data_IF_069282535285
#
_entry.id   IF_069282535285
#
_cell.length_a   1.000
_cell.length_b   1.000
_cell.length_c   1.000
_cell.angle_alpha   90.00
_cell.angle_beta   90.00
_cell.angle_gamma   90.00
#
_symmetry.space_group_name_H-M   'P 1'
#
loop_
_entity.id
_entity.type
_entity.pdbx_description
1 polymer ?
#
# COMPACT_ATOMS: atom_id res chain seq x y z
N UNK A 1 -8.94 -9.00 7.93
CA UNK A 1 -8.85 -8.76 6.24
C UNK A 1 -8.30 -6.88 6.46
N UNK A 2 -6.86 -6.80 6.07
CA UNK A 2 -6.54 -4.97 6.31
C UNK A 2 -7.55 -4.18 5.10
N UNK A 3 -8.75 -4.02 5.44
CA UNK A 3 -9.44 -2.37 4.58
C UNK A 3 -8.34 -1.47 4.11
N UNK A 4 -8.38 -0.74 3.13
CA UNK A 4 -7.23 0.34 2.71
C UNK A 4 -7.50 1.37 2.73
N UNK A 5 -8.09 2.18 4.48
CA UNK A 5 -8.53 3.80 4.41
C UNK A 5 -6.90 4.22 4.01
N UNK A 6 -7.22 5.84 3.61
CA UNK A 6 -5.91 6.28 3.18
C UNK A 6 -5.13 6.51 3.52
N UNK A 7 -4.86 6.48 4.86
CA UNK A 7 -3.78 6.43 6.03
C UNK A 7 -3.19 5.37 6.47
N UNK A 8 -3.88 4.02 5.87
CA UNK A 8 -2.98 2.58 6.08
C UNK A 8 -2.44 2.54 4.86
N UNK A 9 -2.91 3.06 4.16
CA UNK A 9 -1.90 3.20 2.46
C UNK A 9 -0.77 3.28 2.15
N UNK A 10 -0.23 4.46 2.39
CA UNK A 10 1.32 4.77 3.13
C UNK A 10 2.60 3.70 3.76
N UNK A 11 1.76 3.60 4.53
CA UNK A 11 2.08 2.53 5.72
C UNK A 11 2.36 1.25 4.75
N UNK A 12 1.33 0.51 4.22
CA UNK A 12 1.57 -0.73 3.75
C UNK A 12 2.01 -0.88 2.26
N UNK A 13 1.93 0.32 1.47
CA UNK A 13 2.94 0.74 0.14
C UNK A 13 4.31 0.75 0.66
N UNK A 14 4.93 1.35 1.72
CA UNK A 14 6.14 1.27 2.43
C UNK A 14 6.73 -0.30 2.26
N UNK A 15 6.10 -0.59 3.50
CA UNK A 15 6.39 -2.46 3.51
C UNK A 15 6.06 -3.02 2.23
N UNK A 16 5.33 -2.88 1.50
CA UNK A 16 5.36 -3.33 0.30
C UNK A 16 6.77 -3.14 -0.85
N UNK A 17 7.38 -1.90 -0.49
CA UNK A 17 8.45 -1.17 -1.14
C UNK A 17 9.63 -1.90 -0.43
N UNK A 18 9.60 -2.70 0.67
CA UNK A 18 10.65 -3.07 1.29
C UNK A 18 10.99 -4.35 0.88
N UNK A 19 9.88 -5.17 0.70
CA UNK A 19 9.18 -6.52 0.56
C UNK A 19 9.81 -6.85 -0.89
N UNK A 20 10.00 -5.85 -1.93
CA UNK A 20 9.90 -5.97 -3.49
C UNK A 20 11.75 -5.40 -3.01
N UNK A 21 12.37 -4.80 -2.15
CA UNK A 21 14.03 -4.50 -1.84
C UNK A 21 14.42 -5.91 -2.11
N UNK A 22 13.78 -6.40 -0.81
CA UNK A 22 14.37 -8.07 -0.10
C UNK A 22 13.88 -8.91 -1.13
N UNK A 23 13.04 -8.71 -2.20
CA UNK A 23 12.83 -9.59 -3.57
C UNK A 23 14.12 -9.37 -4.57
N UNK A 24 14.91 -8.65 -4.61
CA UNK A 24 15.65 -7.71 -5.77
C UNK A 24 17.30 -8.07 -4.89
N UNK A 25 17.62 -8.99 -3.44
CA UNK A 25 18.62 -9.30 -3.18
C UNK A 25 19.78 -9.09 -4.09
N UNK A 26 19.80 -10.04 -4.92
CA UNK A 26 20.88 -10.95 -5.93
C UNK A 26 21.00 -9.56 -6.90
N UNK A 27 20.72 -9.17 -7.36
CA UNK A 27 20.26 -7.89 -8.53
C UNK A 27 21.05 -6.05 -8.11
N UNK A 28 20.80 -6.52 -6.61
CA UNK A 28 21.31 -5.47 -5.77
C UNK A 28 22.77 -5.63 -5.05
N UNK A 29 22.98 -6.80 -4.66
CA UNK A 29 24.15 -7.48 -4.76
C UNK A 29 25.38 -7.12 -5.74
N UNK A 30 24.52 -7.62 -6.88
CA UNK A 30 25.74 -7.53 -8.37
C UNK A 30 25.95 -6.18 -8.77
N UNK A 31 25.17 -5.04 -8.88
CA UNK A 31 25.62 -3.99 -9.16
C UNK A 31 25.98 -2.65 -8.23
N UNK A 32 26.50 -2.50 -7.51
CA UNK A 32 26.90 -1.60 -6.69
C UNK A 32 26.03 0.26 -6.54
N UNK A 33 25.87 0.69 -7.95
CA UNK A 33 26.06 1.94 -8.28
C UNK A 33 24.88 2.50 -8.70
N UNK A 34 23.37 1.25 -9.12
CA UNK A 34 22.35 1.39 -9.94
C UNK A 34 21.25 1.09 -9.08
N UNK A 35 20.67 2.08 -8.01
CA UNK A 35 19.99 1.00 -6.88
C UNK A 35 18.32 2.04 -8.27
N UNK A 36 18.93 3.45 -8.54
CA UNK A 36 17.70 4.14 -9.05
C UNK A 36 17.78 3.77 -10.88
N UNK A 37 18.96 2.80 -11.03
CA UNK A 37 18.49 2.07 -12.43
C UNK A 37 18.36 0.82 -12.61
N UNK A 38 17.75 0.21 -11.57
CA UNK A 38 17.39 -1.53 -11.64
C UNK A 38 16.34 -1.68 -12.06
N UNK A 39 16.11 -2.69 -12.53
CA UNK A 39 15.02 -2.99 -13.25
C UNK A 39 13.63 -3.63 -12.09
N UNK A 40 14.27 -3.72 -10.79
CA UNK A 40 13.25 -4.37 -10.31
C UNK A 40 12.69 -3.31 -9.36
N UNK A 41 13.65 -1.34 -9.28
CA UNK A 41 12.73 -0.24 -9.27
C UNK A 41 11.70 -0.10 -10.43
N UNK A 42 11.96 -0.05 -11.58
CA UNK A 42 10.86 -0.10 -12.77
C UNK A 42 10.02 -0.56 -12.41
N UNK A 43 9.96 -2.14 -11.78
CA UNK A 43 8.58 -3.16 -11.99
C UNK A 43 8.18 -2.59 -10.41
N UNK A 44 8.70 -2.41 -9.48
CA UNK A 44 8.45 -1.80 -8.68
C UNK A 44 7.53 -0.69 -8.61
N UNK A 45 7.89 0.79 -9.17
CA UNK A 45 7.13 1.58 -9.85
C UNK A 45 5.69 1.44 -10.70
N UNK A 46 5.68 0.86 -11.69
CA UNK A 46 5.11 0.04 -12.24
C UNK A 46 3.77 -1.07 -11.65
N UNK A 47 4.10 -1.29 -10.97
CA UNK A 47 3.09 -1.95 -9.52
C UNK A 47 2.39 -0.93 -9.10
N UNK A 48 3.57 0.22 -8.53
CA UNK A 48 2.75 1.48 -7.83
C UNK A 48 1.59 2.04 -8.87
N UNK A 49 2.01 1.88 -9.97
CA UNK A 49 1.47 3.09 -10.84
C UNK A 49 -0.04 2.53 -11.17
N UNK A 50 -0.11 1.21 -11.58
CA UNK A 50 -0.70 0.22 -12.19
C UNK A 50 -1.69 -0.21 -11.11
N UNK A 51 -1.25 -0.53 -9.95
CA UNK A 51 -2.21 -1.76 -9.50
C UNK A 51 -2.22 -0.76 -8.11
N UNK A 52 -1.62 0.05 -7.37
CA UNK A 52 -1.56 0.73 -5.84
C UNK A 52 -2.50 2.17 -5.85
N UNK A 53 -2.13 2.73 -6.83
CA UNK A 53 -2.58 4.00 -7.25
C UNK A 53 -4.09 3.94 -7.46
N UNK A 54 -4.18 3.41 -8.69
CA UNK A 54 -5.45 3.26 -8.75
C UNK A 54 -6.75 2.65 -7.63
N UNK A 55 -6.29 1.70 -7.10
CA UNK A 55 -6.56 0.84 -5.65
C UNK A 55 -6.89 2.03 -4.51
N UNK A 56 -5.91 2.87 -4.76
CA UNK A 56 -6.15 3.85 -3.42
C UNK A 56 -6.80 4.59 -4.00
N UNK A 57 -7.10 5.52 -5.44
CA UNK A 57 -7.41 6.49 -6.09
C UNK A 57 -9.59 5.86 -5.91
N UNK A 58 -9.73 4.51 -5.99
CA UNK A 58 -11.28 4.12 -6.08
C UNK A 58 -11.51 3.96 -5.12
N UNK A 59 -10.97 3.67 -3.53
CA UNK A 59 -11.63 3.93 -2.46
C UNK A 59 -11.78 5.73 -1.96
N UNK A 60 -10.98 6.48 -2.51
CA UNK A 60 -10.92 8.06 -2.18
C UNK A 60 -12.07 8.32 -3.21
N UNK A 61 -12.20 8.20 -4.11
CA UNK A 61 -13.34 8.36 -5.48
C UNK A 61 -14.93 8.01 -5.01
N UNK A 62 -14.93 6.97 -4.53
CA UNK A 62 -16.11 6.45 -4.58
C UNK A 62 -16.59 5.55 -3.21
N UNK A 63 -15.17 6.07 -2.01
CA UNK A 63 -16.07 5.38 -1.22
C UNK A 63 -14.93 6.47 0.54
N UNK A 64 -15.20 7.97 -0.55
CA UNK A 64 -14.23 9.01 0.30
C UNK A 64 -14.20 9.06 1.54
N UNK A 65 -15.81 8.95 2.35
CA UNK A 65 -15.97 9.38 3.59
C UNK A 65 -15.17 8.47 4.63
N UNK A 66 -15.44 6.99 4.38
CA UNK A 66 -15.28 6.08 4.42
C UNK A 66 -13.49 5.75 4.51
N UNK A 67 -12.55 5.96 3.52
CA UNK A 67 -11.65 6.07 3.08
C UNK A 67 -10.62 6.92 3.90
N UNK A 68 -11.13 8.19 4.40
CA UNK A 68 -10.64 9.13 5.50
C UNK A 68 -11.08 8.58 7.44
N UNK A 69 -12.08 7.90 7.19
CA UNK A 69 -12.51 7.12 8.58
C UNK A 69 -13.15 8.39 9.27
N UNK A 70 -14.20 9.08 8.12
CA UNK A 70 -15.00 10.16 8.85
C UNK A 70 -14.77 10.99 9.27
N UNK A 71 -13.24 11.63 9.49
CA UNK A 71 -13.05 12.96 10.31
C UNK A 71 -12.66 13.56 9.41
N UNK A 72 -12.55 13.77 7.77
CA UNK A 72 -13.78 14.61 7.26
C UNK A 72 -14.95 14.88 6.10
N UNK A 73 -15.62 15.40 6.02
CA UNK A 73 -16.49 15.58 4.27
C UNK A 73 -15.92 15.20 3.18
N UNK A 74 -16.31 13.99 2.72
CA UNK A 74 -15.38 13.74 1.48
C UNK A 74 -15.69 14.58 0.34
N UNK A 75 -16.62 14.90 0.39
CA UNK A 75 -17.53 16.06 -0.42
C UNK A 75 -16.87 17.15 -0.63
N UNK A 76 -16.29 17.81 0.35
CA UNK A 76 -15.86 18.82 0.40
C UNK A 76 -14.42 19.16 -0.30
N UNK A 77 -13.76 17.74 0.01
CA UNK A 77 -12.34 17.50 -0.73
C UNK A 77 -12.30 18.12 -2.27
N UNK A 78 -11.52 18.90 -2.54
CA UNK A 78 -10.93 18.91 -3.97
C UNK A 78 -10.98 18.28 -4.81
N UNK A 79 -10.96 18.07 -6.10
CA UNK A 79 -10.48 16.48 -6.86
C UNK A 79 -8.79 16.51 -6.94
N UNK A 80 -8.39 17.66 -6.89
CA UNK A 80 -6.44 17.79 -6.61
C UNK A 80 -6.31 17.28 -5.67
N UNK A 81 -6.70 17.55 -4.36
CA UNK A 81 -6.50 16.86 -3.14
C UNK A 81 -6.65 15.37 -3.55
N UNK A 82 -7.80 14.51 -3.83
CA UNK A 82 -7.83 12.98 -3.58
C UNK A 82 -6.62 12.71 -4.98
N UNK A 83 -6.31 13.50 -5.88
CA UNK A 83 -5.10 13.02 -7.05
C UNK A 83 -3.96 13.14 -5.85
N UNK A 84 -3.78 13.92 -5.09
CA UNK A 84 -2.56 14.30 -4.45
C UNK A 84 -2.13 13.29 -3.47
N UNK A 85 -3.17 12.82 -2.92
CA UNK A 85 -3.41 11.48 -1.64
C UNK A 85 -2.92 10.37 -2.55
N UNK A 86 -3.25 10.08 -3.89
CA UNK A 86 -3.88 9.21 -4.45
C UNK A 86 -2.09 8.86 -4.98
N UNK A 87 -1.29 9.94 -5.57
CA UNK A 87 -0.56 10.10 -5.77
C UNK A 87 0.77 10.06 -4.99
N UNK A 88 0.81 10.23 -3.69
CA UNK A 88 1.72 10.50 -2.25
C UNK A 88 1.27 8.64 -1.88
N UNK A 89 0.01 8.13 -1.85
CA UNK A 89 0.28 6.56 -1.76
C UNK A 89 1.25 5.73 -2.59
N UNK A 90 0.66 6.24 -4.07
CA UNK A 90 1.70 5.77 -4.90
C UNK A 90 3.38 6.04 -4.61
N UNK A 91 3.83 6.83 -4.24
CA UNK A 91 5.04 7.07 -3.96
C UNK A 91 5.54 6.25 -2.61
N UNK A 92 4.90 6.15 -1.81
CA UNK A 92 5.47 5.22 -0.59
C UNK A 92 6.30 3.88 -1.10
N UNK A 93 5.55 2.86 -2.35
CA UNK A 93 6.19 1.92 -2.47
C UNK A 93 7.86 2.12 -3.07
N UNK A 94 8.00 2.72 -3.79
CA UNK A 94 9.15 3.43 -4.46
C UNK A 94 10.18 3.80 -3.31
N UNK A 95 9.70 4.75 -2.78
CA UNK A 95 10.32 5.40 -1.29
C UNK A 95 10.40 3.84 -0.46
N UNK A 96 9.77 3.21 -0.10
CA UNK A 96 10.14 2.01 0.73
C UNK A 96 11.17 0.91 -0.22
N UNK A 97 11.33 0.84 -1.25
CA UNK A 97 12.17 0.32 -2.17
C UNK A 97 13.60 0.48 -2.18
N UNK A 98 13.53 2.21 -2.16
CA UNK A 98 15.02 3.03 -2.40
C UNK A 98 15.34 2.58 -0.63
N UNK A 99 14.40 2.94 0.10
CA UNK A 99 15.11 2.52 1.61
C UNK A 99 15.71 1.12 2.11
N UNK A 100 14.91 0.56 1.09
CA UNK A 100 15.23 -0.58 1.50
C UNK A 100 16.26 -1.77 0.84
N UNK A 101 16.90 -0.98 -0.28
CA UNK A 101 17.34 -1.36 -0.95
C UNK A 101 19.05 -1.62 -0.16
N UNK A 102 19.82 -0.33 0.04
CA UNK A 102 20.80 -0.41 1.02
C UNK A 102 20.68 -1.53 1.91
N UNK A 103 19.70 -2.24 2.72
CA UNK A 103 19.75 -3.09 3.70
C UNK A 103 19.39 -4.23 3.58
N UNK A 104 18.93 -4.34 2.11
CA UNK A 104 18.56 -5.56 1.64
C UNK A 104 19.61 -6.04 0.64
N UNK A 105 21.25 -5.39 0.64
CA UNK A 105 21.90 -5.37 0.07
C UNK A 105 23.16 -5.97 0.91
N UNK A 106 22.95 -4.99 1.69
CA UNK A 106 23.91 -5.80 3.38
C UNK A 106 23.34 -6.92 4.39
N UNK A 107 22.25 -7.77 3.38
CA UNK A 107 21.88 -8.35 3.99
C UNK A 107 21.39 -8.33 5.61
N UNK A 108 20.77 -7.29 6.12
CA UNK A 108 20.69 -6.85 7.26
C UNK A 108 18.73 -7.14 7.45
N UNK A 109 18.66 -8.62 7.41
CA UNK A 109 16.97 -8.48 7.71
C UNK A 109 16.62 -8.52 9.09
N UNK A 110 17.20 -8.79 10.04
CA UNK A 110 16.88 -7.76 11.07
C UNK A 110 16.78 -6.50 11.23
N UNK A 111 17.73 -5.33 10.48
CA UNK A 111 17.09 -4.27 10.45
C UNK A 111 15.78 -3.67 9.52
N UNK A 112 15.46 -4.88 8.44
CA UNK A 112 14.58 -4.45 7.74
C UNK A 112 13.57 -4.91 8.25
N UNK A 113 13.61 -6.16 8.90
CA UNK A 113 12.42 -6.43 9.43
C UNK A 113 11.68 -5.40 11.11
N UNK A 114 12.60 -4.98 11.25
CA UNK A 114 12.65 -3.78 12.37
C UNK A 114 12.23 -2.27 11.89
N UNK A 115 12.16 -1.85 10.25
CA UNK A 115 12.23 -1.32 9.76
C UNK A 115 10.86 -1.34 8.62
N UNK A 116 10.20 -2.85 8.64
CA UNK A 116 9.01 -2.87 8.05
C UNK A 116 7.85 -2.99 9.25
N UNK A 117 8.34 -3.86 10.32
CA UNK A 117 7.65 -3.64 11.77
C UNK A 117 6.97 -2.70 12.26
N UNK A 118 7.59 -1.56 12.05
CA UNK A 118 6.81 -0.51 12.86
C UNK A 118 6.00 0.19 12.07
N UNK A 119 6.16 0.23 10.87
CA UNK A 119 4.68 0.60 9.80
C UNK A 119 3.94 -0.09 10.13
N UNK A 120 4.27 -1.87 9.85
CA UNK A 120 3.06 -2.91 9.87
C UNK A 120 2.29 -2.70 11.52
N UNK A 121 2.98 -2.54 12.38
CA UNK A 121 2.31 -2.63 13.93
C UNK A 121 1.55 -1.16 13.80
N UNK A 122 2.08 -0.02 13.42
CA UNK A 122 1.29 1.28 13.46
C UNK A 122 0.27 1.29 12.24
N UNK A 123 0.48 0.30 11.18
CA UNK A 123 -1.45 0.29 10.38
C UNK A 123 -2.16 -0.89 10.80
N UNK A 124 -1.53 -1.64 11.79
CA UNK A 124 -2.40 -2.79 12.71
C UNK A 124 -2.77 -1.79 13.40
N UNK A 125 -2.50 -1.22 14.34
CA UNK A 125 -3.14 -0.34 15.23
C UNK A 125 -4.04 0.56 15.19
N UNK A 126 -3.83 1.07 13.89
CA UNK A 126 -4.90 2.26 13.37
C UNK A 126 -6.03 1.44 13.24
N UNK A 127 -5.96 0.17 12.37
CA UNK A 127 -7.10 -0.92 11.70
C UNK A 127 -7.59 -0.67 12.79
N UNK A 128 -7.04 -1.39 13.58
CA UNK A 128 -7.73 -1.95 15.53
C UNK A 128 -8.32 -0.58 16.19
N UNK A 129 -7.82 0.24 16.13
CA UNK A 129 -8.28 1.50 16.76
C UNK A 129 -9.82 2.27 15.92
N UNK A 130 -9.27 2.12 14.68
CA UNK A 130 -10.76 2.43 13.88
C UNK A 130 -11.83 1.50 13.31
N UNK A 131 -11.78 0.29 13.96
CA UNK A 131 -12.27 -0.65 13.61
C UNK A 131 -13.71 -0.56 13.54
N UNK A 132 -14.41 0.06 14.39
CA UNK A 132 -15.73 0.14 14.89
C UNK A 132 -16.06 1.54 13.54
N UNK A 133 -15.46 2.40 13.40
CA UNK A 133 -15.31 3.20 12.38
C UNK A 133 -15.59 2.41 10.76
N UNK A 134 -14.42 1.65 11.01
CA UNK A 134 -14.33 1.14 9.54
C UNK A 134 -15.29 -0.11 9.31
N UNK A 135 -15.89 -0.65 10.01
CA UNK A 135 -17.21 -1.51 10.13
C UNK A 135 -18.16 -1.02 9.57
N UNK A 136 -18.65 0.19 9.71
CA UNK A 136 -19.77 0.66 9.04
C UNK A 136 -19.50 1.27 7.80
N UNK A 137 -20.70 1.23 6.58
CA UNK A 137 -21.07 1.68 5.69
C UNK A 137 -22.38 3.01 5.74
N UNK A 138 -21.48 4.24 6.07
CA UNK A 138 -22.27 5.42 6.37
C UNK A 138 -21.21 6.40 5.19
N UNK A 139 -22.41 7.65 5.09
CA UNK A 139 -21.71 8.89 5.31
C UNK A 139 -21.10 9.95 6.25
N UNK A 140 -20.49 10.85 5.82
CA UNK A 140 -20.28 11.46 6.93
C UNK A 140 -21.38 12.68 7.66
N UNK A 141 -22.33 12.24 7.75
CA UNK A 141 -23.80 13.35 8.23
C UNK A 141 -24.50 12.11 8.71
N UNK A 142 -24.26 10.98 8.38
CA UNK A 142 -24.88 10.07 8.64
C UNK A 142 -24.56 9.24 9.99
N UNK A 143 -23.03 9.32 9.88
CA UNK A 143 -22.02 8.91 10.80
C UNK A 143 -21.76 9.79 11.82
N UNK A 144 -22.05 11.36 11.96
CA UNK A 144 -21.96 12.24 13.06
C UNK A 144 -23.15 12.64 13.74
N UNK A 145 -24.23 11.68 13.10
CA UNK A 145 -25.88 12.12 13.38
C UNK A 145 -26.36 11.30 13.94
N UNK A 146 -25.55 9.84 14.03
CA UNK A 146 -25.90 8.55 14.58
C UNK A 146 -26.96 8.02 14.10
N UNK A 147 -27.24 8.17 12.97
CA UNK A 147 -28.42 7.34 12.19
C UNK A 147 -28.10 6.61 10.71
N UNK A 148 -28.64 5.52 10.54
CA UNK A 148 -28.42 4.99 9.06
C UNK A 148 -27.55 3.85 9.42
N UNK A 149 -26.49 3.46 9.83
CA UNK A 149 -25.84 2.51 10.38
C UNK A 149 -25.61 1.31 9.21
N UNK A 150 -25.01 0.49 8.80
CA UNK A 150 -25.31 -0.38 7.64
C UNK A 150 -23.77 -0.83 8.25
N UNK A 151 -24.30 -2.16 8.36
CA UNK A 151 -22.41 -3.28 8.84
C UNK A 151 -22.06 -3.02 6.92
N UNK A 152 -21.30 -3.39 6.90
CA UNK A 152 -19.98 -3.31 5.89
C UNK A 152 -20.24 -4.30 4.69
N UNK A 153 -19.89 -5.69 5.65
CA UNK A 153 -20.94 -7.28 5.13
C UNK A 153 -21.75 -6.85 4.75
N UNK A 154 -21.62 -7.36 3.02
CA UNK A 154 -22.87 -7.74 2.07
C UNK A 154 -23.05 -6.08 1.23
N UNK A 155 -22.47 -5.18 1.88
CA UNK A 155 -22.66 -3.90 1.03
C UNK A 155 -21.15 -3.89 -0.29
N UNK A 156 -21.97 -2.71 -1.36
CA UNK A 156 -21.14 -2.72 -2.73
C UNK A 156 -19.75 -2.29 -1.77
N UNK A 157 -19.68 -1.96 -0.90
CA UNK A 157 -17.64 -1.62 -0.38
C UNK A 157 -17.54 -2.56 0.10
N UNK A 158 -17.71 -3.96 1.12
CA UNK A 158 -17.53 -4.93 1.74
C UNK A 158 -16.86 -5.75 0.60
N UNK A 159 -17.68 -6.12 -0.99
CA UNK A 159 -17.22 -7.01 -1.71
C UNK A 159 -16.16 -6.18 -2.24
N UNK A 160 -15.83 -4.78 -2.48
CA UNK A 160 -14.61 -4.19 -2.95
C UNK A 160 -13.54 -3.70 -2.04
N UNK A 161 -13.66 -4.16 -0.91
CA UNK A 161 -12.62 -4.42 0.21
C UNK A 161 -11.94 -5.73 -0.05
N UNK A 162 -12.96 -7.02 -0.43
CA UNK A 162 -12.29 -8.38 -0.59
C UNK A 162 -11.83 -8.63 -1.66
N UNK A 163 -12.31 -7.77 -3.13
CA UNK A 163 -12.10 -8.01 -4.00
C UNK A 163 -10.36 -7.16 -4.52
N UNK A 164 -10.36 -6.31 -3.77
CA UNK A 164 -9.38 -5.28 -4.09
C UNK A 164 -8.06 -5.99 -3.32
N UNK A 165 -8.64 -6.42 -2.06
CA UNK A 165 -7.25 -6.81 -1.56
C UNK A 165 -7.11 -8.45 -2.21
N UNK A 166 -8.07 -9.18 -2.85
CA UNK A 166 -7.55 -9.77 -3.73
C UNK A 166 -6.81 -9.80 -4.89
N UNK A 167 -6.90 -8.43 -5.63
CA UNK A 167 -6.14 -8.61 -6.61
C UNK A 167 -4.97 -7.84 -6.09
N UNK A 168 -5.02 -7.09 -5.10
CA UNK A 168 -3.06 -6.34 -4.50
C UNK A 168 -2.33 -7.67 -4.26
N UNK A 169 -2.95 -8.78 -3.61
CA UNK A 169 -2.57 -9.84 -2.74
C UNK A 169 -2.04 -10.78 -4.48
N UNK A 170 -2.75 -10.78 -5.29
CA UNK A 170 -2.39 -11.56 -6.65
C UNK A 170 -1.82 -10.22 -7.53
N UNK A 171 -1.24 -9.37 -7.05
CA UNK A 171 -0.27 -8.21 -7.77
C UNK A 171 0.80 -8.48 -7.04
N UNK A 172 0.96 -8.34 -5.58
CA UNK A 172 2.09 -8.40 -5.33
C UNK A 172 3.19 -9.56 -4.84
N UNK A 173 1.86 -10.99 -5.23
CA UNK A 173 2.30 -12.02 -5.69
C UNK A 173 3.54 -12.32 -7.03
N UNK A 174 2.73 -11.78 -7.94
CA UNK A 174 3.50 -11.62 -9.27
C UNK A 174 4.58 -10.69 -9.65
N UNK A 175 4.38 -9.42 -9.10
CA UNK A 175 5.72 -9.04 -8.62
C UNK A 175 6.99 -9.17 -7.68
N UNK A 176 6.68 -9.86 -6.83
CA UNK A 176 7.52 -10.66 -6.13
C UNK A 176 8.32 -11.77 -7.11
N UNK A 177 7.78 -12.42 -7.86
CA UNK A 177 7.90 -13.19 -8.34
C UNK A 177 9.00 -13.04 -10.02
N UNK A 178 8.46 -12.08 -10.60
CA UNK A 178 9.03 -11.37 -11.47
C UNK A 178 10.06 -10.69 -11.21
N UNK A 179 10.66 -9.95 -9.78
CA UNK A 179 11.38 -9.33 -9.38
C UNK A 179 12.55 -10.45 -9.18
N UNK A 180 12.08 -11.81 -8.32
CA UNK A 180 13.13 -12.47 -8.24
C UNK A 180 13.27 -13.57 -9.31
N UNK A 181 12.90 -13.70 -10.32
CA UNK A 181 13.20 -14.03 -11.93
C UNK A 181 14.37 -12.86 -12.42
N UNK A 182 14.50 -11.55 -12.43
CA UNK A 182 15.26 -10.67 -12.96
C UNK A 182 16.19 -10.83 -11.81
N UNK A 183 16.51 -10.75 -10.59
CA UNK A 183 16.98 -10.89 -9.70
C UNK A 183 18.03 -11.79 -9.54
N UNK A 184 17.41 -13.23 -10.18
CA UNK A 184 18.41 -14.47 -10.04
C UNK A 184 19.23 -14.61 -11.44
N UNK A 185 18.43 -14.10 -12.51
CA UNK A 185 18.90 -13.71 -13.70
C UNK A 185 20.46 -13.03 -13.82
N UNK A 186 20.59 -12.58 -13.14
CA UNK A 186 21.50 -11.07 -12.89
C UNK A 186 23.15 -11.69 -11.72
N UNK A 187 22.81 -13.19 -11.74
CA UNK A 187 23.83 -13.51 -10.63
C UNK A 187 25.20 -14.03 -11.35
N UNK A 188 26.27 -13.55 -11.30
CA UNK A 188 27.54 -14.05 -12.02
C UNK A 188 27.57 -14.90 -11.72
N UNK A 189 28.42 -15.73 -12.92
CA UNK A 189 27.87 -17.58 -13.09
C UNK A 189 29.72 -17.69 -12.34
#
# INVERSE_FOLDING_TARGET
MASMPSFVAPLLGFVLGLAFAWAAIEELSSDPTSVLGSRSLVVSMLFSLLVFAPMAGYFMAFHGDWSVAYFINARRLPSAVILAMALFNALTVPVGFVLGAPLARQKQLKKLLTLAGIPSLLAMLLVLLLARRLSVSATYTQFKGDFGYRSIAGTALGYAVVWMNGVLATAVALTVREIRRISLATRPR
#
